data_IF_098452646169
#
_entry.id   IF_098452646169
#
_cell.length_a   1.000
_cell.length_b   1.000
_cell.length_c   1.000
_cell.angle_alpha   90.00
_cell.angle_beta   90.00
_cell.angle_gamma   90.00
#
_symmetry.space_group_name_H-M   'P 1'
#
loop_
_entity.id
_entity.type
_entity.pdbx_description
1 polymer ?
#
# COMPACT_ATOMS: atom_id res chain seq x y z
N UNK A 1 9.16 -10.10 11.27
CA UNK A 1 10.52 -11.06 10.97
C UNK A 1 10.60 -10.50 9.23
N UNK A 2 9.39 -10.72 7.87
CA UNK A 2 9.45 -10.39 6.81
C UNK A 2 9.29 -8.96 6.47
N UNK A 3 9.15 -8.15 7.56
CA UNK A 3 9.52 -6.62 7.68
C UNK A 3 10.49 -5.81 7.68
N UNK A 4 11.43 -7.16 8.52
CA UNK A 4 12.69 -6.16 9.33
C UNK A 4 13.43 -6.96 7.82
N UNK A 5 13.56 -7.52 7.40
CA UNK A 5 14.24 -8.07 6.10
C UNK A 5 13.90 -7.57 5.15
N UNK A 6 12.51 -7.10 4.26
CA UNK A 6 12.82 -6.02 3.86
C UNK A 6 13.09 -4.34 3.77
N UNK A 7 13.34 -3.97 5.60
CA UNK A 7 13.68 -3.11 5.92
C UNK A 7 14.98 -3.01 5.41
N UNK A 8 15.89 -3.95 6.16
CA UNK A 8 17.55 -4.45 6.00
C UNK A 8 17.50 -3.71 4.43
N UNK A 9 17.23 -4.66 3.76
CA UNK A 9 17.10 -5.06 1.80
C UNK A 9 17.30 -3.34 1.14
N UNK A 10 16.07 -2.79 1.60
CA UNK A 10 15.39 -1.41 1.34
C UNK A 10 16.34 -0.46 1.87
N UNK A 11 16.67 -0.75 2.97
CA UNK A 11 17.95 0.35 3.41
C UNK A 11 19.33 0.22 2.28
N UNK A 12 19.82 -1.04 2.30
CA UNK A 12 20.78 -1.89 1.69
C UNK A 12 20.61 -1.25 -0.01
N UNK A 13 19.56 -1.27 -0.73
CA UNK A 13 19.05 -0.41 -1.66
C UNK A 13 19.27 0.84 -2.15
N UNK A 14 18.81 1.13 -0.84
CA UNK A 14 18.71 2.96 -1.42
C UNK A 14 20.02 3.19 -0.67
N UNK A 15 20.94 2.72 0.46
CA UNK A 15 22.38 3.45 0.23
C UNK A 15 23.05 3.08 -1.24
N UNK A 16 22.76 2.24 -1.78
CA UNK A 16 23.53 1.82 -3.22
C UNK A 16 22.49 2.97 -4.38
N UNK A 17 21.75 3.28 -4.67
CA UNK A 17 20.68 3.57 -5.55
C UNK A 17 21.01 5.24 -5.44
N UNK A 18 21.76 5.81 -6.58
CA UNK A 18 22.00 7.56 -6.94
C UNK A 18 20.61 7.78 -6.90
N UNK A 19 20.21 8.76 -5.77
CA UNK A 19 19.08 9.90 -6.09
C UNK A 19 18.33 10.29 -7.89
N UNK A 20 17.39 9.13 -7.85
CA UNK A 20 17.28 9.67 -9.24
C UNK A 20 16.00 10.62 -9.74
N UNK A 21 15.94 11.63 -10.74
CA UNK A 21 14.66 12.97 -10.91
C UNK A 21 13.92 12.42 -10.26
N UNK A 22 13.16 13.06 -9.53
CA UNK A 22 11.80 13.80 -8.79
C UNK A 22 10.74 13.90 -10.03
N UNK A 23 10.10 13.73 -10.26
CA UNK A 23 9.16 14.02 -11.50
C UNK A 23 8.50 15.72 -10.90
N UNK A 24 8.59 16.42 -11.21
CA UNK A 24 8.01 17.39 -11.13
C UNK A 24 6.40 17.52 -11.61
N UNK A 25 5.81 17.48 -10.27
CA UNK A 25 4.54 17.16 -10.33
C UNK A 25 3.83 18.04 -9.34
N UNK A 26 2.50 18.92 -9.61
CA UNK A 26 2.26 19.90 -8.54
C UNK A 26 1.40 19.43 -7.85
N UNK A 27 0.91 19.92 -6.32
CA UNK A 27 0.79 19.73 -5.45
C UNK A 27 -0.76 19.60 -5.55
N UNK A 28 -1.33 20.62 -6.71
CA UNK A 28 -3.23 19.67 -6.78
C UNK A 28 -3.03 18.50 -7.88
N UNK A 29 -2.47 18.15 -8.89
CA UNK A 29 -2.15 17.07 -9.22
C UNK A 29 -2.27 16.21 -8.18
N UNK A 30 -1.28 16.32 -7.18
CA UNK A 30 -1.20 15.17 -6.16
C UNK A 30 -2.45 14.78 -5.28
N UNK A 31 -3.31 15.85 -5.13
CA UNK A 31 -4.56 15.79 -4.46
C UNK A 31 -5.61 15.24 -4.75
N UNK A 32 -5.41 15.47 -6.53
CA UNK A 32 -6.57 14.91 -7.08
C UNK A 32 -6.53 13.33 -7.41
N UNK A 33 -4.98 12.86 -7.37
CA UNK A 33 -4.89 11.56 -7.75
C UNK A 33 -4.48 10.91 -5.90
N UNK A 34 -4.46 11.32 -4.93
CA UNK A 34 -4.69 11.09 -3.51
C UNK A 34 -6.06 10.77 -3.69
N UNK A 35 -7.12 11.66 -3.79
CA UNK A 35 -8.61 11.77 -3.16
C UNK A 35 -9.25 10.61 -4.24
N UNK A 36 -8.97 11.21 -5.81
CA UNK A 36 -9.49 9.92 -6.53
C UNK A 36 -9.15 8.51 -6.27
N UNK A 37 -7.87 8.08 -5.76
CA UNK A 37 -7.71 6.81 -5.15
C UNK A 37 -8.14 6.42 -4.12
N UNK A 38 -8.59 6.99 -3.17
CA UNK A 38 -8.90 7.00 -1.73
C UNK A 38 -10.51 6.98 -1.91
N UNK A 39 -10.97 7.39 -2.89
CA UNK A 39 -12.58 7.08 -3.38
C UNK A 39 -12.68 6.04 -3.84
N UNK A 40 -11.95 5.59 -4.81
CA UNK A 40 -11.42 4.00 -5.65
C UNK A 40 -11.98 3.16 -4.61
N UNK A 41 -10.32 3.26 -3.93
CA UNK A 41 -10.39 1.87 -2.87
C UNK A 41 -11.62 2.02 -2.02
N UNK A 42 -12.43 3.12 -1.26
CA UNK A 42 -13.67 2.71 -0.27
C UNK A 42 -14.64 2.49 -1.13
N UNK A 43 -14.54 2.90 -2.73
CA UNK A 43 -16.14 2.20 -3.28
C UNK A 43 -15.77 0.84 -3.66
N UNK A 44 -14.49 0.48 -4.50
CA UNK A 44 -14.57 -1.48 -4.00
C UNK A 44 -14.28 -1.63 -2.96
N UNK A 45 -13.90 -1.52 -1.88
CA UNK A 45 -14.08 -2.06 -0.50
C UNK A 45 -15.39 -2.78 0.07
N UNK A 46 -16.32 -1.13 -0.36
CA UNK A 46 -17.76 -1.13 0.07
C UNK A 46 -18.26 -2.37 -1.05
N UNK A 47 -18.10 -1.98 -2.06
CA UNK A 47 -18.78 -3.39 -3.15
C UNK A 47 -18.25 -4.70 -2.98
N UNK A 48 -17.07 -5.14 -2.72
CA UNK A 48 -16.52 -6.58 -2.71
C UNK A 48 -17.40 -7.20 -0.94
N UNK A 49 -16.89 -6.06 0.01
CA UNK A 49 -17.66 -6.39 1.46
C UNK A 49 -19.67 -6.57 1.38
N UNK A 50 -19.78 -6.02 0.22
CA UNK A 50 -21.46 -6.17 -0.06
C UNK A 50 -21.23 -8.01 -0.63
N UNK A 51 -20.86 -8.44 -1.61
CA UNK A 51 -21.01 -9.52 -2.48
C UNK A 51 -20.36 -10.90 -1.66
N UNK A 52 -18.95 -10.43 -0.50
CA UNK A 52 -18.40 -11.39 0.12
C UNK A 52 -18.31 -11.24 1.84
N UNK A 53 -18.59 -12.19 2.31
CA UNK A 53 -18.15 -11.93 3.72
C UNK A 53 -16.67 -12.31 3.69
N UNK A 54 -16.09 -10.31 3.90
CA UNK A 54 -14.41 -10.44 3.66
C UNK A 54 -13.83 -10.33 5.23
N UNK A 55 -13.06 -10.75 5.22
CA UNK A 55 -12.34 -10.86 6.65
C UNK A 55 -10.79 -11.39 6.12
N UNK A 56 -10.05 -10.28 5.86
CA UNK A 56 -8.76 -10.50 5.86
C UNK A 56 -7.80 -11.28 7.05
N UNK A 57 -7.19 -12.11 7.10
CA UNK A 57 -5.96 -12.40 7.62
C UNK A 57 -5.14 -11.45 8.39
N UNK A 58 -4.19 -10.70 7.46
CA UNK A 58 -3.98 -9.24 7.85
C UNK A 58 -5.00 -8.44 8.74
N UNK A 59 -5.70 -7.99 8.47
CA UNK A 59 -6.87 -7.33 9.57
C UNK A 59 -7.18 -7.99 10.95
N UNK A 60 -7.41 -9.34 10.73
CA UNK A 60 -7.36 -9.83 11.88
C UNK A 60 -5.86 -9.58 13.07
N UNK A 61 -4.56 -9.74 12.49
CA UNK A 61 -3.66 -9.56 13.01
C UNK A 61 -3.12 -8.49 13.56
N UNK A 62 -3.81 -7.69 12.43
CA UNK A 62 -3.62 -6.15 12.81
C UNK A 62 -4.45 -5.80 14.40
N UNK A 63 -5.76 -6.07 14.27
CA UNK A 63 -6.35 -5.66 15.26
C UNK A 63 -5.76 -6.20 16.60
N UNK A 64 -4.89 -7.40 16.90
CA UNK A 64 -4.77 -8.34 17.20
C UNK A 64 -3.41 -7.68 18.24
N UNK A 65 -2.77 -7.37 17.40
CA UNK A 65 -1.36 -6.91 17.73
C UNK A 65 -1.22 -5.07 18.22
N UNK A 66 -2.60 -4.61 17.52
CA UNK A 66 -3.09 -3.25 17.90
C UNK A 66 -3.43 -3.00 19.39
N UNK A 67 -3.98 -4.04 20.14
CA UNK A 67 -4.52 -4.60 21.02
C UNK A 67 -3.60 -4.44 22.37
N UNK A 68 -2.40 -4.90 22.07
CA UNK A 68 -1.08 -5.52 22.73
C UNK A 68 -0.21 -4.25 22.91
N UNK A 69 -0.29 -3.40 22.18
CA UNK A 69 0.64 -2.38 21.89
C UNK A 69 -0.06 -0.53 22.42
N UNK A 70 0.98 0.73 22.54
CA UNK A 70 0.23 1.87 22.83
C UNK A 70 0.22 2.22 21.23
N UNK A 71 -1.17 2.98 21.28
CA UNK A 71 -1.75 2.96 20.00
C UNK A 71 -0.23 4.38 19.21
N UNK A 72 0.31 5.05 19.93
CA UNK A 72 1.04 5.82 19.23
C UNK A 72 2.30 5.16 18.19
N UNK A 73 2.54 3.86 19.22
CA UNK A 73 3.64 2.62 18.50
C UNK A 73 2.95 1.95 17.71
N UNK A 74 1.50 1.51 17.44
CA UNK A 74 0.69 1.18 16.06
C UNK A 74 0.75 2.27 14.97
N UNK A 75 0.79 3.17 15.66
CA UNK A 75 0.72 4.08 14.37
C UNK A 75 1.99 4.01 13.87
N UNK A 76 2.80 4.76 14.60
CA UNK A 76 4.00 4.29 13.80
C UNK A 76 4.73 3.23 12.84
N UNK A 77 4.16 2.23 13.77
CA UNK A 77 4.40 0.83 13.01
C UNK A 77 3.41 0.66 11.27
N UNK A 78 1.96 1.58 11.55
CA UNK A 78 1.68 1.82 9.84
C UNK A 78 1.84 2.73 9.43
N UNK A 79 2.68 3.54 10.13
CA UNK A 79 3.77 4.61 8.89
C UNK A 79 4.54 3.40 8.22
N UNK A 80 5.36 3.23 9.45
CA UNK A 80 6.82 2.23 8.67
C UNK A 80 6.68 1.33 7.84
N UNK A 81 5.20 0.21 7.77
CA UNK A 81 4.62 -0.53 7.11
C UNK A 81 4.08 0.29 5.50
N UNK A 82 3.28 1.01 5.32
CA UNK A 82 3.35 1.95 4.51
C UNK A 82 4.14 2.68 3.71
N UNK A 83 5.34 3.14 4.32
CA UNK A 83 6.54 3.74 3.48
C UNK A 83 7.23 2.36 2.75
N UNK A 84 8.01 1.28 4.08
CA UNK A 84 8.21 0.57 3.35
C UNK A 84 8.03 -0.38 2.54
N UNK A 85 6.81 -0.53 2.09
CA UNK A 85 5.46 -1.66 1.19
C UNK A 85 5.70 -0.90 -0.21
N UNK A 86 5.71 0.80 -0.66
CA UNK A 86 5.71 1.27 -1.73
C UNK A 86 7.05 1.76 -1.84
N UNK A 87 7.87 1.82 -0.91
CA UNK A 87 9.28 1.54 -1.27
C UNK A 87 9.64 0.17 -2.24
N UNK A 88 9.42 -0.52 -1.58
CA UNK A 88 9.89 -2.01 -2.14
C UNK A 88 9.09 -1.92 -3.44
N UNK A 89 7.78 -1.76 -3.62
CA UNK A 89 7.26 -2.40 -4.58
C UNK A 89 7.11 -0.85 -5.72
N UNK A 90 6.95 0.21 -4.92
CA UNK A 90 6.49 1.21 -6.12
C UNK A 90 7.74 2.08 -6.62
N UNK A 91 8.95 2.00 -6.01
CA UNK A 91 9.91 2.78 -6.26
C UNK A 91 11.01 1.33 -7.01
N UNK A 92 11.78 0.59 -5.56
CA UNK A 92 12.63 -0.16 -6.23
C UNK A 92 12.22 -0.97 -7.28
N UNK A 93 11.69 -2.19 -6.82
CA UNK A 93 10.52 -3.05 -7.85
C UNK A 93 10.31 -2.17 -9.24
N UNK A 94 9.47 -0.93 -9.09
CA UNK A 94 9.00 -0.38 -10.40
C UNK A 94 10.00 0.08 -11.27
N UNK A 95 11.44 0.32 -10.42
CA UNK A 95 12.55 1.27 -11.11
C UNK A 95 12.97 0.01 -12.08
N UNK A 96 12.73 -1.36 -11.61
CA UNK A 96 14.04 -1.95 -12.46
C UNK A 96 12.82 -2.64 -13.41
N UNK A 97 11.72 -2.42 -14.01
CA UNK A 97 10.61 -2.85 -14.50
C UNK A 97 10.42 -1.40 -15.76
N UNK A 98 10.44 -1.97 -17.08
CA UNK A 98 10.70 -0.87 -18.16
C UNK A 98 8.99 -0.59 -18.65
N UNK A 99 7.89 -1.50 -18.81
CA UNK A 99 6.66 -1.17 -19.21
C UNK A 99 6.23 -0.68 -18.34
N UNK A 100 5.09 0.11 -18.59
CA UNK A 100 4.14 0.45 -17.23
C UNK A 100 2.51 -0.42 -16.85
N UNK A 101 2.47 -1.53 -18.29
CA UNK A 101 1.61 -2.77 -17.53
C UNK A 101 1.89 -3.66 -16.98
N UNK A 102 3.41 -3.65 -16.96
CA UNK A 102 4.22 -4.88 -16.46
C UNK A 102 4.38 -4.41 -14.70
N UNK A 103 4.64 -3.39 -14.89
CA UNK A 103 4.98 -2.28 -13.34
C UNK A 103 3.47 -2.44 -12.48
N UNK A 104 2.56 -1.93 -13.44
CA UNK A 104 1.47 -2.24 -12.78
C UNK A 104 0.96 -3.65 -12.41
N UNK A 105 0.80 -4.58 -13.20
CA UNK A 105 1.03 -5.78 -13.13
C UNK A 105 1.51 -7.07 -11.83
N UNK A 106 3.14 -6.51 -12.01
CA UNK A 106 3.95 -7.45 -11.39
C UNK A 106 4.13 -6.66 -10.03
N UNK A 107 4.27 -5.76 -9.62
CA UNK A 107 4.27 -4.85 -8.57
C UNK A 107 2.66 -5.27 -7.34
N UNK A 108 1.02 -4.89 -8.30
CA UNK A 108 0.32 -5.51 -7.68
C UNK A 108 -0.07 -6.57 -7.32
N UNK A 109 0.76 -7.39 -8.03
CA UNK A 109 -0.09 -9.15 -8.29
C UNK A 109 1.08 -9.36 -6.74
N UNK A 110 2.58 -9.43 -6.84
CA UNK A 110 3.22 -9.59 -5.40
C UNK A 110 2.91 -8.58 -4.26
N UNK A 111 2.53 -7.43 -4.64
CA UNK A 111 1.66 -6.86 -3.06
C UNK A 111 0.46 -7.88 -2.81
N UNK A 112 -0.86 -8.55 -3.71
CA UNK A 112 -1.54 -9.17 -2.97
C UNK A 112 -0.82 -10.32 -2.30
N UNK A 113 0.34 -11.06 -2.96
CA UNK A 113 0.74 -12.20 -2.42
C UNK A 113 1.17 -12.33 -1.02
N UNK A 114 1.85 -11.03 -0.60
CA UNK A 114 2.62 -10.63 0.84
C UNK A 114 1.11 -10.67 1.60
N UNK A 115 0.50 -10.27 1.20
CA UNK A 115 -1.11 -10.05 2.22
C UNK A 115 -1.48 -11.23 2.29
N UNK A 116 -0.76 -12.40 1.75
CA UNK A 116 -1.48 -13.54 2.05
C UNK A 116 -2.90 -13.86 2.28
N UNK A 117 -3.64 -13.83 1.42
CA UNK A 117 -5.21 -13.76 0.60
C UNK A 117 -5.55 -15.27 0.90
N UNK A 118 -6.87 -15.24 1.93
CA UNK A 118 -7.07 -16.94 2.10
C UNK A 118 -8.73 -17.30 1.59
N UNK A 119 -8.82 -16.28 1.12
CA UNK A 119 -10.32 -16.11 0.18
C UNK A 119 -10.55 -15.30 -0.50
N UNK A 120 -11.48 -15.42 -2.14
CA UNK A 120 -11.54 -14.87 -3.33
C UNK A 120 -11.67 -13.45 -2.54
N UNK A 121 -12.76 -12.76 -1.41
CA UNK A 121 -13.15 -10.96 -1.18
C UNK A 121 -11.62 -11.28 -0.75
N UNK A 122 -10.94 -11.47 -0.16
CA UNK A 122 -9.33 -10.61 0.41
C UNK A 122 -8.86 -10.94 -1.00
N UNK A 123 -8.77 -11.69 -2.25
CA UNK A 123 -7.73 -11.76 -3.46
C UNK A 123 -8.13 -10.62 -3.86
N UNK A 124 -9.45 -10.44 -4.08
CA UNK A 124 -10.16 -8.98 -4.77
C UNK A 124 -10.13 -7.84 -3.90
N UNK A 125 -9.96 -7.69 -2.70
CA UNK A 125 -9.77 -6.34 -2.22
C UNK A 125 -7.94 -6.22 -1.98
N UNK A 126 -7.19 -6.94 -1.91
CA UNK A 126 -5.89 -6.64 -2.09
C UNK A 126 -5.35 -6.05 -3.27
N UNK A 127 -6.39 -6.91 -4.43
CA UNK A 127 -6.13 -6.57 -5.91
C UNK A 127 -6.08 -5.36 -6.11
N UNK A 128 -7.59 -4.48 -5.42
CA UNK A 128 -7.95 -4.02 -5.93
C UNK A 128 -7.06 -2.49 -4.96
N UNK A 129 -6.71 -2.53 -4.38
CA UNK A 129 -5.55 -1.76 -3.31
C UNK A 129 -4.24 -1.53 -4.17
N UNK A 130 -4.01 -2.65 -4.67
CA UNK A 130 -2.32 -2.93 -5.14
C UNK A 130 -2.30 -2.21 -6.74
N UNK A 131 -3.76 -2.28 -7.19
CA UNK A 131 -4.18 -1.93 -8.41
C UNK A 131 -4.44 -0.30 -8.50
N UNK A 132 -4.84 0.05 -7.47
CA UNK A 132 -5.16 1.70 -7.29
C UNK A 132 -3.46 2.40 -6.72
N UNK A 133 -2.62 1.75 -6.30
CA UNK A 133 -1.81 2.07 -6.10
C UNK A 133 -1.08 2.40 -6.73
N UNK A 134 -0.39 1.25 -7.34
CA UNK A 134 0.26 1.17 -8.76
C UNK A 134 -0.63 2.15 -10.08
N UNK A 135 -1.42 2.52 -9.92
CA UNK A 135 -2.11 3.51 -10.94
C UNK A 135 -1.73 5.16 -10.21
N UNK A 136 -2.35 5.10 -9.20
CA UNK A 136 -1.80 6.68 -8.84
C UNK A 136 -0.02 6.93 -8.47
N UNK A 137 1.05 5.58 -8.66
CA UNK A 137 2.39 5.72 -8.59
C UNK A 137 2.73 6.22 -10.05
N UNK A 138 1.81 5.48 -10.73
CA UNK A 138 1.89 6.00 -12.52
C UNK A 138 1.67 7.40 -13.00
N UNK A 139 0.41 7.50 -12.58
CA UNK A 139 0.17 9.16 -12.54
C UNK A 139 0.65 10.11 -11.68
N UNK A 140 1.61 9.79 -10.65
CA UNK A 140 2.05 10.88 -9.68
C UNK A 140 3.23 10.33 -9.43
N UNK A 141 3.47 10.18 -8.54
CA UNK A 141 4.98 9.75 -7.72
C UNK A 141 4.85 8.73 -6.55
N UNK A 142 5.86 7.90 -6.31
CA UNK A 142 5.63 6.81 -5.32
C UNK A 142 5.65 7.46 -3.92
N UNK A 143 5.84 9.20 -3.31
CA UNK A 143 5.32 9.66 -2.08
C UNK A 143 3.70 9.96 -2.40
N UNK A 144 3.15 10.04 -3.27
CA UNK A 144 1.24 10.10 -3.37
C UNK A 144 1.19 8.71 -3.20
N UNK A 145 1.94 7.22 -3.89
CA UNK A 145 1.44 6.18 -3.51
C UNK A 145 1.29 5.85 -1.76
N UNK A 146 2.78 6.11 -1.29
CA UNK A 146 2.99 6.33 0.36
C UNK A 146 1.81 6.95 0.92
N UNK A 147 1.00 7.99 0.81
CA UNK A 147 0.54 9.23 1.29
C UNK A 147 -1.33 8.52 1.25
N UNK A 148 -1.09 7.56 0.30
CA UNK A 148 -2.82 6.84 -0.22
C UNK A 148 -2.83 6.09 0.79
N UNK A 149 -1.81 5.19 0.79
CA UNK A 149 -1.51 4.15 1.37
C UNK A 149 -1.76 4.09 2.95
N UNK A 150 -1.10 5.18 3.19
CA UNK A 150 -1.11 5.75 5.03
C UNK A 150 -2.25 5.83 5.31
N UNK A 151 -2.95 6.32 4.21
CA UNK A 151 -4.40 7.34 4.48
C UNK A 151 -5.37 5.99 4.69
N UNK A 152 -5.37 5.12 3.59
CA UNK A 152 -6.15 3.46 3.81
C UNK A 152 -5.63 3.15 5.15
N UNK A 153 -4.16 2.68 5.43
CA UNK A 153 -4.51 1.74 7.08
C UNK A 153 -4.43 2.66 7.98
N UNK A 154 -4.44 3.93 8.00
CA UNK A 154 -5.23 5.23 9.25
C UNK A 154 -6.85 5.05 8.86
N UNK A 155 -7.33 4.99 8.12
CA UNK A 155 -9.06 4.57 7.86
C UNK A 155 -9.05 3.50 8.04
N UNK A 156 -8.96 2.00 7.73
CA UNK A 156 -8.93 0.68 8.05
C UNK A 156 -8.57 1.00 9.59
N UNK A 157 -7.94 1.61 10.32
CA UNK A 157 -7.39 1.30 12.08
C UNK A 157 -8.62 1.93 12.13
N UNK A 158 -8.79 3.28 12.00
CA UNK A 158 -10.21 3.95 13.12
C UNK A 158 -11.30 3.38 12.72
N UNK A 159 -11.94 2.50 11.85
CA UNK A 159 -13.13 1.60 11.62
C UNK A 159 -12.94 0.56 12.84
N UNK A 160 -12.13 0.48 12.94
CA UNK A 160 -12.05 -0.70 13.79
C UNK A 160 -12.57 -0.56 15.60
N UNK A 161 -12.83 1.08 15.89
CA UNK A 161 -13.04 1.63 17.01
C UNK A 161 -14.80 2.52 16.66
N UNK A 162 -15.69 1.58 15.57
CA UNK A 162 -16.61 1.98 15.29
C UNK A 162 -17.58 0.41 15.85
#
# INVERSE_FOLDING_TARGET
MLQLVLLSVTCLEIARHKTLQAKKITLSNRLRWLLLGFVAMVAFAVFISFLFSVQTRNQVVLVQVGKQVPPIIFLLFLINASVLEEIVYRRLLWEKLTFPLIQIGMTSFLFVLAHGPNQLGSWLMYSCLGLTLAAVRLKTDCMTAIALHLLWNSFAYGLTFL
#
